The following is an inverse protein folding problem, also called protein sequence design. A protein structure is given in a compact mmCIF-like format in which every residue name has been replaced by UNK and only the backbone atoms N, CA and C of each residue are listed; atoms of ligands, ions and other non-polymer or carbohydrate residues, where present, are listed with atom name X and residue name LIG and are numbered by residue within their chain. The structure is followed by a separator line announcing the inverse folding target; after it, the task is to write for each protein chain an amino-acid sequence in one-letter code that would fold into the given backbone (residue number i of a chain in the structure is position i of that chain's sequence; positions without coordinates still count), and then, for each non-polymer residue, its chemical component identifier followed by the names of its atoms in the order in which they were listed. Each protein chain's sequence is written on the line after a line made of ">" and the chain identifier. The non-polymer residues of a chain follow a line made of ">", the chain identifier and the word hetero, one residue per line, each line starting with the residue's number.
data_IF_997204486880
#
_entry.id   IF_997204486880
#
_cell.length_a   1.000
_cell.length_b   1.000
_cell.length_c   1.000
_cell.angle_alpha   90.00
_cell.angle_beta   90.00
_cell.angle_gamma   90.00
#
_symmetry.space_group_name_H-M   'P 1'
#
loop_
_entity.id
_entity.type
_entity.pdbx_description
1 polymer ?
#
# COMPACT_ATOMS: atom_id res chain seq x y z
N UNK A 1 18.93 13.35 9.44
CA UNK A 1 18.04 12.95 9.70
C UNK A 1 17.95 11.79 9.34
N UNK A 2 17.23 10.88 9.81
CA UNK A 2 17.98 9.37 9.81
C UNK A 2 16.56 9.23 8.78
N UNK A 3 16.28 7.86 8.09
CA UNK A 3 15.27 7.07 7.64
C UNK A 3 14.74 6.40 8.59
N UNK A 4 13.68 7.35 9.17
CA UNK A 4 13.79 5.94 10.39
C UNK A 4 12.36 5.47 9.51
N UNK A 5 11.87 5.60 8.65
CA UNK A 5 11.05 4.59 8.07
C UNK A 5 11.21 3.53 7.42
N UNK A 6 12.43 3.66 6.53
CA UNK A 6 13.58 2.37 5.96
C UNK A 6 14.36 1.60 7.10
N UNK A 7 14.23 2.25 8.38
CA UNK A 7 15.14 1.30 9.51
C UNK A 7 14.08 0.62 10.03
N UNK A 8 12.46 0.14 9.82
CA UNK A 8 11.68 -0.62 10.23
C UNK A 8 11.37 -1.84 9.72
N UNK A 9 11.78 -2.65 10.64
CA UNK A 9 11.95 -4.01 10.13
C UNK A 9 10.07 -4.33 9.82
N UNK A 10 10.54 -5.56 8.50
CA UNK A 10 9.08 -5.90 7.80
C UNK A 10 9.47 -7.61 7.70
N UNK A 11 8.40 -8.03 7.56
CA UNK A 11 8.74 -9.66 7.18
C UNK A 11 7.85 -9.52 5.85
N UNK A 12 8.74 -10.15 5.30
CA UNK A 12 8.45 -10.42 3.45
C UNK A 12 7.66 -11.82 3.46
N UNK A 13 6.75 -11.97 2.28
CA UNK A 13 5.64 -12.82 2.44
C UNK A 13 6.44 -14.38 2.31
N UNK A 14 7.70 -14.61 2.48
CA UNK A 14 7.77 -15.72 2.71
C UNK A 14 8.50 -16.31 4.01
N UNK A 15 8.46 -14.72 4.88
CA UNK A 15 8.34 -15.04 6.63
C UNK A 15 9.93 -14.77 6.77
N UNK A 16 10.89 -14.34 5.92
CA UNK A 16 12.10 -13.80 6.29
C UNK A 16 11.75 -12.46 6.96
N UNK A 17 12.14 -11.55 8.23
CA UNK A 17 12.47 -10.35 8.92
C UNK A 17 13.55 -9.48 8.11
N UNK A 18 13.41 -8.67 7.67
CA UNK A 18 14.10 -7.37 7.14
C UNK A 18 13.09 -6.22 7.54
N UNK A 19 14.46 -5.02 6.60
CA UNK A 19 13.98 -3.78 7.05
C UNK A 19 14.16 -3.14 5.24
N UNK A 20 13.29 -1.92 5.40
CA UNK A 20 13.28 -1.19 3.81
C UNK A 20 14.47 -0.64 3.64
N UNK A 21 15.72 -1.01 4.14
CA UNK A 21 16.90 -0.21 3.89
C UNK A 21 17.59 -0.56 2.91
N UNK A 22 17.14 -1.74 1.96
CA UNK A 22 17.67 -2.55 0.81
C UNK A 22 16.97 -1.76 -0.34
N UNK A 23 15.86 -0.86 -0.01
CA UNK A 23 15.39 0.27 -1.12
C UNK A 23 15.92 1.78 -1.02
N UNK A 24 16.81 1.74 -0.29
CA UNK A 24 17.04 3.43 -0.02
C UNK A 24 17.36 3.56 -1.09
N UNK A 25 17.40 5.04 -1.49
CA UNK A 25 17.61 5.58 -3.22
C UNK A 25 16.74 5.49 -4.38
N UNK A 26 15.51 4.68 -4.00
CA UNK A 26 14.79 4.13 -4.70
C UNK A 26 13.22 5.07 -4.42
N UNK A 27 12.32 5.58 -5.57
CA UNK A 27 11.02 5.47 -5.13
C UNK A 27 10.13 4.26 -4.74
N UNK A 28 9.49 4.78 -3.72
CA UNK A 28 8.34 3.73 -3.47
C UNK A 28 7.57 3.94 -3.55
N UNK A 29 6.35 3.36 -3.75
CA UNK A 29 4.68 2.99 -3.33
C UNK A 29 4.45 1.66 -2.83
N UNK A 30 3.86 2.80 -1.48
CA UNK A 30 3.87 1.16 -0.51
C UNK A 30 2.33 1.44 -0.74
N UNK A 31 1.81 0.19 -0.63
CA UNK A 31 0.25 -0.56 -0.73
C UNK A 31 -0.50 -1.35 0.14
N UNK A 32 -1.39 -0.57 0.91
CA UNK A 32 -1.98 -2.38 1.43
C UNK A 32 -3.18 -2.68 0.76
N UNK A 33 -3.26 -3.96 0.43
CA UNK A 33 -3.52 -4.97 -0.77
C UNK A 33 -4.59 -6.30 0.06
N UNK A 34 -5.33 -6.46 -1.29
CA UNK A 34 -6.30 -7.30 -0.65
C UNK A 34 -6.45 -8.43 -1.76
N UNK A 35 -7.29 -9.79 -2.27
CA UNK A 35 -7.88 -10.38 -2.73
C UNK A 35 -8.83 -10.27 -3.91
N UNK A 36 -10.02 -9.82 -2.66
CA UNK A 36 -10.87 -9.98 -2.55
C UNK A 36 -11.80 -8.77 -2.43
N UNK A 37 -11.32 -7.50 -2.97
CA UNK A 37 -11.73 -6.24 -2.96
C UNK A 37 -12.02 -6.09 -4.35
N UNK A 38 -13.24 -5.21 -4.43
CA UNK A 38 -13.99 -4.75 -5.37
C UNK A 38 -12.17 -3.87 -6.23
N UNK A 39 -11.57 -3.36 -5.33
CA UNK A 39 -10.47 -2.61 -6.11
C UNK A 39 -8.97 -3.34 -6.61
N UNK A 40 -9.65 -4.24 -6.05
CA UNK A 40 -8.20 -5.48 -6.44
C UNK A 40 -7.44 -5.70 -8.02
N UNK A 41 -8.29 -5.49 -8.94
CA UNK A 41 -7.69 -4.86 -10.34
C UNK A 41 -6.75 -4.18 -10.48
N UNK A 42 -6.36 -2.96 -9.37
CA UNK A 42 -5.30 -2.18 -9.30
C UNK A 42 -3.88 -3.33 -9.60
N UNK A 43 -4.13 -3.75 -8.84
CA UNK A 43 -3.17 -5.09 -9.02
C UNK A 43 -2.34 -4.78 -10.59
N UNK A 44 -3.13 -4.99 -11.32
CA UNK A 44 -2.18 -5.06 -12.75
C UNK A 44 -2.10 -4.05 -13.06
N UNK A 45 -2.92 -2.39 -12.67
CA UNK A 45 -2.40 -1.47 -12.91
C UNK A 45 -0.69 -1.27 -11.89
N UNK A 46 -0.72 -1.43 -10.58
CA UNK A 46 0.77 -1.64 -9.95
C UNK A 46 1.60 -2.74 -10.78
N UNK A 47 1.07 -3.36 -10.93
CA UNK A 47 2.29 -4.35 -12.01
C UNK A 47 2.84 -3.61 -13.47
N UNK A 48 1.77 -3.23 -13.90
CA UNK A 48 2.39 -2.13 -14.97
C UNK A 48 3.66 -0.70 -14.87
N UNK A 49 2.72 -0.16 -13.96
CA UNK A 49 4.07 0.44 -13.08
C UNK A 49 5.50 0.21 -12.79
N UNK A 50 5.38 -0.98 -12.36
CA UNK A 50 6.26 -1.17 -11.91
C UNK A 50 7.35 -1.48 -12.86
N UNK A 51 6.77 -2.35 -14.00
CA UNK A 51 7.74 -2.94 -15.23
C UNK A 51 8.45 -1.64 -15.90
N UNK A 52 7.44 -0.50 -15.43
CA UNK A 52 7.84 0.50 -16.80
C UNK A 52 9.03 1.25 -15.80
N UNK A 53 8.72 1.38 -14.55
CA UNK A 53 9.82 2.72 -13.88
C UNK A 53 11.02 1.40 -13.23
N UNK A 54 10.98 0.45 -13.04
CA UNK A 54 12.06 -0.54 -12.18
C UNK A 54 13.48 -0.11 -12.97
N UNK A 55 13.40 0.07 -13.74
CA UNK A 55 15.14 0.53 -14.26
C UNK A 55 15.26 1.64 -13.78
N UNK A 56 14.55 2.57 -13.46
CA UNK A 56 14.58 4.13 -13.01
C UNK A 56 14.46 4.01 -11.33
N UNK A 57 15.13 2.80 -10.68
CA UNK A 57 14.57 3.13 -9.26
C UNK A 57 13.32 3.20 -8.85
N UNK A 58 12.54 2.53 -9.30
CA UNK A 58 10.96 2.74 -8.68
C UNK A 58 10.70 1.49 -8.57
N UNK A 59 10.12 1.35 -6.87
CA UNK A 59 9.71 -0.14 -6.27
C UNK A 59 8.06 -0.20 -5.65
N UNK A 60 7.59 -0.94 -5.78
CA UNK A 60 6.18 -1.41 -5.57
C UNK A 60 6.32 -2.20 -4.52
N UNK A 61 5.90 -2.23 -3.26
CA UNK A 61 5.93 -2.62 -2.09
C UNK A 61 4.77 -3.09 -1.61
N UNK A 62 4.08 -4.75 -1.63
CA UNK A 62 2.71 -4.35 -1.35
C UNK A 62 2.56 -5.42 0.07
N UNK A 63 1.64 -4.97 0.62
CA UNK A 63 1.32 -5.54 2.11
C UNK A 63 -0.28 -5.88 2.25
N UNK A 64 -0.07 -6.87 2.29
CA UNK A 64 -1.52 -7.37 2.63
C UNK A 64 -2.09 -7.55 3.77
N UNK A 65 -3.38 -7.01 4.03
CA UNK A 65 -4.04 -6.78 5.25
C UNK A 65 -5.74 -7.31 5.20
N UNK A 66 -6.22 -7.74 6.43
CA UNK A 66 -7.86 -8.34 6.09
C UNK A 66 -8.20 -7.33 7.50
N UNK A 67 -8.21 -6.33 7.26
CA UNK A 67 -8.75 -5.60 8.21
C UNK A 67 -10.50 -4.97 7.86
N UNK A 68 -9.82 -5.25 6.21
CA UNK A 68 -11.41 -4.06 5.90
C UNK A 68 -12.13 -4.86 4.85
N UNK A 69 -13.26 -5.92 5.71
CA UNK A 69 -14.29 -6.49 5.88
C UNK A 69 -13.63 -7.94 5.51
N UNK A 70 -12.70 -7.92 6.00
CA UNK A 70 -12.17 -9.61 5.61
C UNK A 70 -11.65 -10.19 4.29
N UNK A 71 -11.52 -8.73 3.80
CA UNK A 71 -10.98 -9.50 2.37
C UNK A 71 -9.65 -9.95 1.46
N UNK A 72 -9.06 -10.39 2.76
CA UNK A 72 -7.41 -10.62 2.59
C UNK A 72 -8.03 -12.16 3.57
N UNK A 73 -8.35 -13.08 3.67
CA UNK A 73 -8.80 -14.25 4.08
C UNK A 73 -7.78 -15.11 3.95
N UNK A 74 -7.08 -15.14 3.22
CA UNK A 74 -6.15 -16.45 2.96
C UNK A 74 -4.29 -16.28 3.72
N UNK A 75 -3.90 -17.01 3.56
CA UNK A 75 -2.18 -17.45 4.44
C UNK A 75 -1.63 -16.63 2.80
N UNK A 76 -0.29 -16.54 3.33
CA UNK A 76 0.60 -15.93 2.80
C UNK A 76 1.01 -16.79 1.81
N UNK A 77 0.63 -17.82 1.45
CA UNK A 77 1.45 -18.75 0.59
C UNK A 77 0.03 -18.84 -0.51
N UNK A 78 -0.94 -18.48 0.08
CA UNK A 78 -2.02 -18.49 -0.40
C UNK A 78 -2.14 -17.11 -1.80
N UNK A 79 -1.64 -15.73 -0.84
CA UNK A 79 -1.75 -14.47 -1.57
C UNK A 79 -0.87 -14.61 -2.54
N UNK A 80 0.49 -15.28 -2.01
CA UNK A 80 1.77 -15.30 -2.80
C UNK A 80 1.35 -15.66 -4.46
N UNK A 81 0.45 -17.35 -4.53
CA UNK A 81 0.03 -17.64 -5.35
C UNK A 81 -0.97 -16.90 -6.32
N UNK A 82 -2.01 -16.68 -5.48
CA UNK A 82 -2.93 -15.79 -6.11
C UNK A 82 -2.46 -14.93 -6.92
N UNK A 83 -1.75 -13.80 -6.03
CA UNK A 83 -1.14 -12.71 -7.14
C UNK A 83 0.03 -13.20 -8.48
N UNK A 84 0.75 -14.21 -8.36
CA UNK A 84 1.53 -14.90 -9.43
C UNK A 84 1.01 -15.07 -10.28
N UNK A 85 -0.20 -16.02 -10.13
CA UNK A 85 -0.85 -16.60 -11.17
C UNK A 85 -2.05 -15.85 -11.69
N UNK A 86 -2.72 -15.06 -10.67
CA UNK A 86 -3.65 -14.10 -11.30
C UNK A 86 -3.65 -13.19 -12.33
N UNK A 87 -2.20 -11.89 -11.54
CA UNK A 87 -2.33 -11.09 -11.68
C UNK A 87 -0.97 -10.54 -12.83
N UNK A 88 0.54 -11.78 -12.24
CA UNK A 88 1.47 -11.60 -12.72
C UNK A 88 2.54 -10.83 -12.02
N UNK A 89 2.28 -10.83 -10.20
CA UNK A 89 2.98 -9.63 -9.73
C UNK A 89 4.19 -10.04 -9.19
N UNK A 90 5.32 -9.28 -10.15
CA UNK A 90 6.73 -9.20 -9.56
C UNK A 90 7.24 -8.50 -8.48
N UNK A 91 7.03 -7.38 -8.03
CA UNK A 91 6.97 -6.41 -7.62
C UNK A 91 6.76 -7.37 -5.54
N UNK A 92 7.92 -6.55 -4.62
CA UNK A 92 7.81 -7.51 -3.26
C UNK A 92 6.62 -7.27 -2.68
N UNK A 93 6.22 -8.66 -2.08
CA UNK A 93 4.87 -8.70 -1.23
C UNK A 93 5.62 -9.08 0.30
N UNK A 94 4.83 -8.69 1.24
CA UNK A 94 5.25 -8.87 2.37
C UNK A 94 4.04 -9.36 3.20
N UNK A 95 4.53 -10.19 4.60
CA UNK A 95 3.03 -10.61 5.33
C UNK A 95 1.87 -9.96 5.76
N UNK A 96 1.10 -10.67 5.86
CA UNK A 96 -0.23 -9.51 6.10
C UNK A 96 0.34 -8.95 7.61
N UNK A 97 -0.38 -7.65 7.47
CA UNK A 97 -0.27 -6.70 8.47
C UNK A 97 -1.53 -6.40 9.25
N UNK A 98 -1.38 -5.82 10.15
CA UNK A 98 -2.62 -4.35 10.58
C UNK A 98 -2.13 -2.73 9.93
N UNK A 99 -2.97 -2.50 9.53
CA UNK A 99 -2.67 -1.02 9.43
C UNK A 99 -3.56 -0.09 10.16
N UNK A 100 -4.59 -0.49 10.71
CA UNK A 100 -4.92 0.30 11.45
C UNK A 100 -5.55 -0.62 13.04
N UNK A 101 -5.47 1.09 13.76
CA UNK A 101 -6.22 0.46 15.31
C UNK A 101 -4.46 -0.15 16.20
N UNK A 102 -5.00 -0.71 17.18
CA UNK A 102 -3.74 -1.11 18.67
C UNK A 102 -2.58 -2.09 17.91
N UNK A 103 -3.08 -2.78 16.95
CA UNK A 103 -2.14 -3.82 16.38
C UNK A 103 -1.27 -3.28 15.12
N UNK A 104 -1.52 -1.84 14.50
CA UNK A 104 -1.23 -1.10 13.46
C UNK A 104 0.62 -1.51 13.60
N UNK A 105 1.25 -1.94 12.12
CA UNK A 105 2.24 -2.26 12.38
C UNK A 105 3.28 -0.97 12.35
N UNK A 106 4.41 -0.90 13.26
CA UNK A 106 5.04 0.20 12.85
C UNK A 106 5.43 0.68 11.77
N UNK A 107 5.62 0.46 10.87
CA UNK A 107 5.92 0.93 9.23
C UNK A 107 4.30 2.11 8.86
N UNK A 108 3.23 1.17 9.43
CA UNK A 108 1.83 2.38 8.96
C UNK A 108 1.86 3.23 10.12
N UNK A 109 2.12 3.23 11.48
CA UNK A 109 2.32 4.11 12.02
C UNK A 109 3.22 5.28 11.70
N UNK A 110 3.99 5.08 10.93
CA UNK A 110 5.18 6.37 10.59
C UNK A 110 5.09 6.59 9.45
N UNK A 111 4.01 6.05 8.54
CA UNK A 111 3.35 6.86 7.32
C UNK A 111 2.27 7.47 7.42
N UNK A 112 1.21 7.20 8.32
CA UNK A 112 0.41 7.83 8.37
C UNK A 112 1.06 9.36 9.58
N UNK A 113 2.04 8.96 10.27
CA UNK A 113 2.03 10.34 11.01
C UNK A 113 2.49 11.77 9.98
N UNK A 114 3.32 10.81 9.15
CA UNK A 114 4.15 11.85 7.91
C UNK A 114 3.16 12.35 7.06
N UNK A 115 1.54 11.74 6.79
CA UNK A 115 0.70 11.86 5.80
C UNK A 115 -0.33 11.45 6.47
N UNK A 116 -0.66 12.47 6.99
CA UNK A 116 -2.32 11.91 7.52
C UNK A 116 -3.49 12.00 7.04
N UNK A 117 -3.76 12.97 5.59
CA UNK A 117 -4.53 13.23 4.60
C UNK A 117 -4.04 12.84 3.17
N UNK A 118 -5.20 12.27 2.38
CA UNK A 118 -5.01 11.08 1.20
C UNK A 118 -5.45 12.09 -0.03
N UNK A 119 -4.95 12.41 -0.79
CA UNK A 119 -5.07 13.13 -1.96
C UNK A 119 -5.93 12.01 -2.84
N UNK A 120 -7.39 12.54 -2.94
CA UNK A 120 -8.91 11.93 -3.92
C UNK A 120 -8.63 11.80 -5.57
N UNK A 121 -9.32 11.07 -6.04
CA UNK A 121 -9.90 12.01 -7.34
C UNK A 121 -10.86 12.56 -7.43
N UNK A 122 -10.73 13.57 -8.43
CA UNK A 122 -11.59 14.65 -8.04
C UNK A 122 -13.09 14.08 -8.44
N UNK A 123 -13.89 14.64 -7.87
CA UNK A 123 -15.50 13.83 -7.82
C UNK A 123 -15.40 12.80 -7.65
N UNK A 124 -14.43 12.48 -6.46
CA UNK A 124 -14.63 10.72 -6.11
C UNK A 124 -15.45 9.96 -5.59
N UNK A 125 -16.34 10.92 -4.75
CA UNK A 125 -17.49 9.88 -3.79
C UNK A 125 -17.33 8.95 -2.95
N UNK A 126 -15.60 8.73 -3.06
CA UNK A 126 -15.64 6.95 -2.50
C UNK A 126 -15.49 7.24 -0.83
N UNK A 127 -15.09 8.55 -0.37
CA UNK A 127 -15.42 8.76 1.32
C UNK A 127 -16.95 8.25 1.64
N UNK A 128 -17.30 8.94 0.75
CA UNK A 128 -19.36 9.55 0.96
C UNK A 128 -19.84 7.70 0.74
N UNK A 129 -19.46 6.96 -0.33
CA UNK A 129 -20.12 5.75 -0.42
C UNK A 129 -19.74 4.68 1.02
N UNK A 130 -18.29 4.82 1.21
CA UNK A 130 -17.67 4.07 2.48
C UNK A 130 -19.03 4.40 3.85
N UNK A 131 -18.99 5.70 4.11
CA UNK A 131 -19.96 6.61 5.10
C UNK A 131 -21.43 5.84 5.30
N UNK A 132 -21.57 5.96 3.67
CA UNK A 132 -23.23 5.07 3.43
C UNK A 132 -23.31 3.41 3.89
N UNK A 133 -22.31 3.17 3.55
CA UNK A 133 -21.99 1.32 3.96
C UNK A 133 -22.13 1.41 4.92
N UNK A 134 -21.14 2.16 5.89
CA UNK A 134 -20.81 2.18 7.36
C UNK A 134 -19.36 1.39 7.89
N UNK A 135 -19.17 1.82 6.60
CA UNK A 135 -17.77 1.17 6.56
C UNK A 135 -16.33 2.64 6.79
N UNK A 136 -16.88 3.35 7.54
CA UNK A 136 -15.90 4.40 7.72
C UNK A 136 -14.81 4.07 9.30
N UNK A 137 -13.30 4.68 8.93
CA UNK A 137 -12.27 4.31 10.25
C UNK A 137 -12.82 4.63 10.87
N UNK A 138 -12.38 4.42 12.37
CA UNK A 138 -12.57 5.18 13.68
C UNK A 138 -11.81 6.15 13.97
N UNK A 139 -10.95 6.79 12.71
CA UNK A 139 -10.41 7.96 12.99
C UNK A 139 -10.19 8.61 11.89
N UNK A 140 -9.89 10.27 11.74
CA UNK A 140 -9.89 10.45 10.50
C UNK A 140 -8.21 10.46 9.73
N UNK A 141 -7.34 10.09 10.21
CA UNK A 141 -6.31 9.89 9.29
C UNK A 141 -6.19 8.03 9.44
N UNK A 142 -6.97 7.56 9.73
CA UNK A 142 -6.66 6.10 9.83
C UNK A 142 -6.84 5.36 8.23
N UNK A 143 -6.20 3.95 7.51
CA UNK A 143 -6.46 4.09 6.46
C UNK A 143 -7.96 3.76 6.19
N UNK A 144 -8.14 4.31 4.98
CA UNK A 144 -9.81 4.31 4.85
C UNK A 144 -10.46 2.85 4.18
N UNK A 145 -9.29 2.22 3.28
CA UNK A 145 -9.25 0.31 2.69
C UNK A 145 -8.38 -0.09 2.12
N UNK A 146 -8.75 -1.08 1.50
CA UNK A 146 -7.53 -1.83 0.62
C UNK A 146 -7.01 -0.57 -0.49
N UNK A 147 -5.99 -0.76 -0.78
CA UNK A 147 -5.40 -0.30 -1.85
C UNK A 147 -4.88 1.61 -1.63
N UNK A 148 -4.73 2.02 -0.35
CA UNK A 148 -4.59 3.04 0.01
C UNK A 148 -3.11 3.30 0.08
N UNK A 149 -2.20 3.95 -0.69
CA UNK A 149 -0.75 4.13 -1.32
C UNK A 149 -0.30 5.19 -0.56
N UNK A 150 1.15 4.69 -0.39
CA UNK A 150 1.61 6.39 0.01
C UNK A 150 3.20 5.63 -0.90
N UNK A 151 3.44 7.57 -1.31
CA UNK A 151 4.49 7.46 -2.17
C UNK A 151 5.55 8.18 -1.27
N UNK A 152 6.82 6.92 -1.55
CA UNK A 152 7.85 7.34 -0.63
C UNK A 152 9.54 8.08 -1.61
N UNK A 153 9.84 9.39 -1.45
CA UNK A 153 10.69 9.91 -2.02
C UNK A 153 11.95 9.22 -2.15
N UNK A 154 13.52 9.12 -2.71
CA UNK A 154 14.82 8.37 -2.53
C UNK A 154 15.44 8.78 -1.26
N UNK A 155 14.89 9.82 -0.86
CA UNK A 155 15.33 10.17 0.49
C UNK A 155 14.65 9.54 1.75
N UNK A 156 13.99 8.77 1.25
CA UNK A 156 13.22 7.94 2.22
C UNK A 156 11.94 9.06 3.10
N UNK A 157 11.61 10.00 3.00
CA UNK A 157 10.59 10.32 2.75
C UNK A 157 9.40 10.33 2.38
N UNK A 158 8.26 10.18 3.08
CA UNK A 158 6.60 10.31 2.60
C UNK A 158 6.75 11.87 1.90
N UNK A 159 6.40 11.38 0.47
CA UNK A 159 5.82 12.60 -0.84
C UNK A 159 4.48 12.79 -0.35
N UNK A 160 3.76 11.88 0.13
CA UNK A 160 2.20 12.10 -0.58
C UNK A 160 1.34 10.84 -0.52
N UNK A 161 0.08 10.76 -0.33
CA UNK A 161 -0.75 9.70 0.51
C UNK A 161 -1.92 10.26 -1.07
N UNK A 162 -2.34 8.73 -1.39
CA UNK A 162 -3.10 8.67 -2.18
C UNK A 162 -4.25 7.79 -1.87
N UNK A 163 -5.91 7.58 -1.89
CA UNK A 163 -7.18 7.38 -1.06
C UNK A 163 -6.90 5.98 -2.35
N UNK A 164 -8.13 5.39 -1.93
CA UNK A 164 -8.22 3.83 -2.18
C UNK A 164 -8.51 3.81 -3.67
N UNK A 165 -9.12 4.65 -4.43
CA UNK A 165 -9.70 5.05 -5.32
C UNK A 165 -8.67 5.63 -6.66
N UNK A 166 -8.08 6.22 -5.77
CA UNK A 166 -7.11 6.83 -6.98
C UNK A 166 -6.30 5.99 -7.45
N UNK A 167 -6.22 5.53 -8.68
CA UNK A 167 -5.88 4.39 -9.11
C UNK A 167 -4.34 4.54 -9.57
N UNK A 168 -3.67 3.30 -9.57
CA UNK A 168 -1.74 3.88 -9.61
C UNK A 168 -1.90 4.65 -10.61
N UNK A 169 -1.82 4.57 -12.03
CA UNK A 169 -1.45 5.13 -12.93
C UNK A 169 -2.37 6.17 -13.45
N UNK A 170 -3.63 6.72 -12.44
CA UNK A 170 -3.52 7.91 -12.69
C UNK A 170 -2.50 8.87 -12.66
N UNK A 171 -3.19 10.34 -13.61
CA UNK A 171 -2.13 11.69 -13.74
C UNK A 171 -1.33 11.52 -12.45
N UNK A 172 -2.29 12.21 -11.50
CA UNK A 172 -1.72 12.76 -10.28
C UNK A 172 -0.89 11.87 -9.59
N UNK A 173 -0.77 10.61 -9.69
CA UNK A 173 0.08 9.70 -8.86
C UNK A 173 1.47 9.82 -9.55
N UNK A 174 1.31 9.40 -11.35
CA UNK A 174 2.46 9.32 -12.13
C UNK A 174 3.41 10.69 -12.10
N UNK A 175 2.72 11.81 -11.95
CA UNK A 175 3.44 13.16 -12.18
C UNK A 175 3.77 13.47 -10.68
N UNK A 176 3.59 12.63 -9.49
CA UNK A 176 4.24 13.25 -8.34
C UNK A 176 5.43 12.45 -8.04
#
# INVERSE_FOLDING_TARGET
>A
MQNSLLNTHVTTIDGEVTTLEKYAGKVLLIVNVASRCGLTPQYEQLENIQKAWADQGFVVLGFPCNQFMGQEPGSEEEIKTYCASTWGVTFPMFSKIDVNGDARHPLYQKLIAAAPTAVAPEKSGFYERMVSKGRTPLYPDDILWNFEKFLVGRDGQVVQRFSPDMTPEDPIVMET
#
